data_IF_984113843214
#
_entry.id   IF_984113843214
#
_cell.length_a   1.000
_cell.length_b   1.000
_cell.length_c   1.000
_cell.angle_alpha   90.00
_cell.angle_beta   90.00
_cell.angle_gamma   90.00
#
_symmetry.space_group_name_H-M   'P 1'
#
loop_
_entity.id
_entity.type
_entity.pdbx_description
1 polymer ?
#
# COMPACT_ATOMS: atom_id res chain seq x y z
N UNK A 1 -13.97 52.28 -11.33
CA UNK A 1 -15.18 51.27 -10.86
C UNK A 1 -15.11 49.81 -10.84
N UNK A 2 -14.72 49.61 -12.66
CA UNK A 2 -14.67 48.37 -13.12
C UNK A 2 -13.40 47.20 -12.11
N UNK A 3 -12.40 47.86 -11.93
CA UNK A 3 -11.19 47.23 -10.84
C UNK A 3 -11.27 47.05 -9.80
N UNK A 4 -12.27 47.45 -9.65
CA UNK A 4 -12.43 47.39 -7.71
C UNK A 4 -14.09 46.29 -7.82
N UNK A 5 -14.79 46.37 -8.84
CA UNK A 5 -15.74 45.25 -9.11
C UNK A 5 -14.89 43.85 -9.19
N UNK A 6 -13.84 44.22 -10.06
CA UNK A 6 -13.14 42.53 -10.51
C UNK A 6 -12.25 41.98 -9.59
N UNK A 7 -11.33 43.07 -8.55
CA UNK A 7 -10.78 43.14 -7.65
C UNK A 7 -11.40 42.28 -6.84
N UNK A 8 -12.91 42.66 -6.19
CA UNK A 8 -14.10 42.29 -5.07
C UNK A 8 -14.59 40.57 -5.99
N UNK A 9 -14.63 40.13 -6.96
CA UNK A 9 -15.14 38.76 -7.37
C UNK A 9 -14.02 38.04 -7.46
N UNK A 10 -12.20 38.47 -7.91
CA UNK A 10 -11.16 37.26 -7.43
C UNK A 10 -11.15 37.25 -6.49
N UNK A 11 -10.96 37.77 -5.33
CA UNK A 11 -11.00 37.63 -3.96
C UNK A 11 -12.12 36.56 -3.18
N UNK A 12 -13.26 36.99 -3.82
CA UNK A 12 -13.95 35.73 -3.43
C UNK A 12 -14.38 34.61 -4.00
N UNK A 13 -13.83 34.66 -5.53
CA UNK A 13 -13.27 33.31 -6.16
C UNK A 13 -12.38 32.67 -5.44
N UNK A 14 -10.87 33.35 -4.86
CA UNK A 14 -10.17 32.66 -4.43
C UNK A 14 -10.42 32.14 -2.83
N UNK A 15 -11.03 32.75 -2.27
CA UNK A 15 -11.50 32.48 -0.92
C UNK A 15 -12.29 31.55 -0.83
N UNK A 16 -13.34 31.30 -1.82
CA UNK A 16 -14.00 29.98 -2.26
C UNK A 16 -13.37 28.79 -2.42
N UNK A 17 -12.42 28.78 -3.33
CA UNK A 17 -11.25 27.60 -4.15
C UNK A 17 -10.58 27.32 -2.70
N UNK A 18 -10.17 28.02 -1.77
CA UNK A 18 -9.28 27.46 -0.75
C UNK A 18 -10.16 27.27 0.38
N UNK A 19 -11.39 27.52 0.59
CA UNK A 19 -12.29 26.87 1.84
C UNK A 19 -12.44 25.59 0.85
N UNK A 20 -13.25 25.26 -0.39
CA UNK A 20 -13.32 23.75 -0.96
C UNK A 20 -11.72 23.05 -0.84
N UNK A 21 -10.60 23.30 -0.85
CA UNK A 21 -9.77 22.72 -0.69
C UNK A 21 -9.46 21.87 0.67
N UNK A 22 -9.77 22.97 2.08
CA UNK A 22 -9.69 22.50 3.49
C UNK A 22 -10.85 22.41 3.75
N UNK A 23 -12.24 21.93 2.95
CA UNK A 23 -13.17 21.26 4.06
C UNK A 23 -12.82 20.01 2.79
N UNK A 24 -12.57 19.71 1.36
CA UNK A 24 -12.77 18.58 0.48
C UNK A 24 -11.17 17.78 0.98
N UNK A 25 -10.21 18.07 2.42
CA UNK A 25 -9.25 17.58 2.43
C UNK A 25 -9.19 15.99 2.72
N UNK A 26 -10.22 15.71 3.19
CA UNK A 26 -10.79 14.33 3.68
C UNK A 26 -11.02 13.33 2.53
N UNK A 27 -11.68 13.76 1.78
CA UNK A 27 -11.42 13.77 0.05
C UNK A 27 -10.44 12.85 -0.66
N UNK A 28 -9.12 13.80 -0.34
CA UNK A 28 -7.73 13.89 -0.86
C UNK A 28 -7.06 12.34 0.10
N UNK A 29 -7.31 12.76 1.56
CA UNK A 29 -6.76 11.57 2.16
C UNK A 29 -7.09 10.34 2.13
N UNK A 30 -8.70 10.16 1.58
CA UNK A 30 -9.53 8.62 1.60
C UNK A 30 -8.64 7.91 -0.34
N UNK A 31 -8.59 8.98 -1.16
CA UNK A 31 -8.28 8.84 -2.28
C UNK A 31 -6.61 8.55 -2.69
N UNK A 32 -5.75 9.09 -1.62
CA UNK A 32 -4.29 8.73 -1.24
C UNK A 32 -4.56 7.10 -1.18
N UNK A 33 -4.96 7.11 0.62
CA UNK A 33 -5.27 5.53 1.29
C UNK A 33 -5.28 4.64 -0.22
N UNK A 34 -6.38 4.82 -0.88
CA UNK A 34 -7.04 4.07 -2.05
C UNK A 34 -5.78 3.93 -2.81
N UNK A 35 -4.94 5.10 -3.25
CA UNK A 35 -3.92 4.80 -4.47
C UNK A 35 -2.58 3.85 -3.85
N UNK A 36 -2.63 3.99 -2.59
CA UNK A 36 -1.57 3.05 -2.15
C UNK A 36 -1.73 2.03 -1.70
N UNK A 37 -2.94 1.88 -1.68
CA UNK A 37 -3.76 0.20 -1.36
C UNK A 37 -3.75 -0.57 -2.66
N UNK A 38 -4.00 -0.21 -4.05
CA UNK A 38 -4.05 -0.39 -5.33
C UNK A 38 -2.38 -0.59 -5.43
N UNK A 39 -1.42 0.02 -5.06
CA UNK A 39 -0.30 0.16 -5.30
C UNK A 39 0.44 -1.57 -4.51
N UNK A 40 0.56 -1.54 -3.16
CA UNK A 40 0.34 -2.24 -2.65
C UNK A 40 -0.31 -3.84 -3.08
N UNK A 41 -1.35 -4.13 -3.47
CA UNK A 41 -1.82 -5.39 -3.99
C UNK A 41 -1.42 -5.59 -5.73
N UNK A 42 -1.18 -4.88 -6.44
CA UNK A 42 -0.31 -4.90 -7.61
C UNK A 42 0.91 -5.41 -7.43
N UNK A 43 1.86 -5.03 -6.08
CA UNK A 43 3.07 -5.46 -5.87
C UNK A 43 3.12 -6.53 -5.40
N UNK A 44 1.95 -7.17 -4.32
CA UNK A 44 1.00 -8.28 -4.20
C UNK A 44 1.09 -9.23 -5.17
N UNK A 45 0.31 -9.38 -5.95
CA UNK A 45 0.52 -10.19 -7.03
C UNK A 45 1.43 -10.25 -7.84
N UNK A 46 2.47 -9.35 -7.80
CA UNK A 46 3.83 -9.19 -8.81
C UNK A 46 5.15 -10.18 -8.20
N UNK A 47 4.50 -10.27 -6.97
CA UNK A 47 5.42 -11.12 -6.05
C UNK A 47 4.97 -13.09 -6.07
N UNK A 48 3.25 -12.67 -5.78
CA UNK A 48 2.65 -14.08 -5.78
C UNK A 48 2.91 -14.83 -7.20
N UNK A 49 2.85 -13.83 -8.32
CA UNK A 49 3.24 -14.55 -9.39
C UNK A 49 4.70 -14.82 -9.81
N UNK A 50 5.10 -14.49 -9.23
CA UNK A 50 6.53 -14.75 -9.49
C UNK A 50 7.64 -15.64 -8.53
N UNK A 51 6.99 -16.11 -7.12
CA UNK A 51 6.67 -17.25 -6.28
C UNK A 51 5.80 -18.35 -7.13
N UNK A 52 4.74 -18.21 -8.12
CA UNK A 52 4.58 -19.83 -8.19
C UNK A 52 4.96 -20.05 -9.85
N UNK A 53 5.71 -18.95 -10.77
CA UNK A 53 6.92 -19.41 -11.49
C UNK A 53 8.07 -20.15 -11.19
N UNK A 54 8.67 -19.60 -10.20
CA UNK A 54 9.87 -20.12 -9.59
C UNK A 54 9.18 -21.84 -8.91
N UNK A 55 7.84 -21.91 -8.05
CA UNK A 55 7.87 -23.03 -7.78
C UNK A 55 7.59 -23.80 -8.65
N UNK A 56 7.13 -23.76 -10.00
CA UNK A 56 6.76 -24.45 -11.17
C UNK A 56 8.14 -24.78 -11.63
N UNK A 57 9.39 -23.88 -11.85
CA UNK A 57 10.54 -24.32 -12.55
C UNK A 57 11.51 -25.04 -11.67
N UNK A 58 11.14 -24.75 -9.80
CA UNK A 58 12.35 -26.05 -9.68
C UNK A 58 11.88 -26.71 -8.49
N UNK A 59 10.44 -26.96 -8.70
CA UNK A 59 9.80 -28.18 -7.88
C UNK A 59 9.51 -28.08 -6.67
N UNK A 60 10.12 -26.51 -5.96
CA UNK A 60 10.19 -26.63 -4.55
C UNK A 60 10.01 -24.65 -4.46
N UNK A 61 9.47 -24.60 -2.71
CA UNK A 61 9.50 -23.25 -2.80
C UNK A 61 10.71 -22.48 -2.35
N UNK A 62 11.15 -21.22 -3.27
CA UNK A 62 12.15 -20.76 -3.19
C UNK A 62 12.84 -20.51 -1.04
N UNK A 63 13.94 -20.20 -0.89
CA UNK A 63 14.43 -20.22 0.17
C UNK A 63 15.01 -19.13 0.62
N UNK A 64 14.11 -18.85 2.30
CA UNK A 64 14.17 -17.85 3.04
C UNK A 64 13.11 -16.95 3.41
N UNK A 65 13.16 -15.70 3.41
CA UNK A 65 11.71 -15.33 3.69
C UNK A 65 12.25 -13.64 3.46
N UNK A 66 11.11 -12.28 3.32
CA UNK A 66 10.98 -11.56 3.11
C UNK A 66 12.50 -11.04 2.06
N UNK A 67 13.19 -10.03 2.64
CA UNK A 67 14.13 -9.09 1.81
C UNK A 67 14.98 -10.58 0.70
N UNK A 68 15.34 -11.58 1.41
CA UNK A 68 16.15 -12.69 0.84
C UNK A 68 15.42 -13.54 -0.16
N UNK A 69 14.23 -13.45 0.26
CA UNK A 69 13.48 -14.34 -0.77
C UNK A 69 13.17 -13.29 -2.05
N UNK A 70 12.98 -11.59 -2.08
CA UNK A 70 12.83 -10.85 -3.39
C UNK A 70 13.97 -10.65 -3.96
N UNK A 71 15.34 -10.68 -3.33
CA UNK A 71 16.79 -10.54 -3.95
C UNK A 71 17.01 -12.17 -4.89
N UNK A 72 16.37 -13.01 -4.10
CA UNK A 72 16.48 -14.36 -4.51
C UNK A 72 15.34 -14.34 -6.20
N UNK A 73 14.22 -13.72 -6.30
CA UNK A 73 13.42 -14.10 -7.83
C UNK A 73 13.93 -12.74 -8.21
N UNK A 74 14.68 -11.86 -7.94
CA UNK A 74 15.14 -11.04 -8.58
C UNK A 74 16.27 -11.25 -9.65
N UNK A 75 17.11 -11.96 -9.00
CA UNK A 75 18.09 -12.68 -9.34
C UNK A 75 18.33 -13.29 -9.85
N UNK A 76 17.25 -14.62 -9.38
CA UNK A 76 16.52 -15.43 -10.89
C UNK A 76 15.73 -15.13 -11.90
N UNK A 77 15.50 -13.69 -12.01
CA UNK A 77 14.56 -13.28 -13.59
C UNK A 77 13.46 -13.76 -13.09
N UNK A 78 12.78 -13.91 -11.94
CA UNK A 78 11.39 -13.89 -12.22
C UNK A 78 10.82 -12.42 -11.83
N UNK A 79 11.36 -11.42 -11.09
CA UNK A 79 10.93 -10.43 -10.59
C UNK A 79 12.28 -9.14 -11.80
N UNK A 80 11.48 -8.48 -12.11
CA UNK A 80 12.28 -7.38 -13.03
C UNK A 80 13.03 -6.30 -12.09
N UNK A 81 12.00 -5.98 -11.10
CA UNK A 81 12.91 -4.70 -10.21
C UNK A 81 12.12 -5.71 -8.91
N UNK A 82 12.88 -4.88 -7.50
CA UNK A 82 12.58 -5.09 -6.61
C UNK A 82 11.25 -4.19 -5.83
N UNK A 83 10.20 -4.77 -5.39
CA UNK A 83 9.35 -3.49 -4.91
C UNK A 83 9.68 -2.80 -3.77
N UNK A 84 9.66 -1.21 -3.82
CA UNK A 84 9.55 -0.76 -2.95
C UNK A 84 9.49 -0.85 -1.55
N UNK A 85 10.11 -0.50 -0.40
CA UNK A 85 9.62 -0.98 0.91
C UNK A 85 10.32 -2.08 1.19
N UNK A 86 9.72 -2.52 2.92
CA UNK A 86 10.14 -3.49 3.31
C UNK A 86 9.01 -4.38 2.76
N UNK A 87 8.75 -5.56 3.28
CA UNK A 87 8.06 -6.78 2.64
C UNK A 87 8.06 -7.46 3.90
N UNK A 88 6.86 -8.18 3.79
CA UNK A 88 6.85 -9.50 4.83
C UNK A 88 6.44 -10.56 3.67
N UNK A 89 6.93 -11.69 3.25
CA UNK A 89 6.54 -12.86 2.79
C UNK A 89 7.35 -14.00 3.02
N UNK A 90 6.22 -15.37 3.26
CA UNK A 90 6.86 -16.64 3.62
C UNK A 90 7.03 -17.25 2.17
N UNK A 91 7.95 -18.23 2.33
CA UNK A 91 8.39 -18.95 1.71
C UNK A 91 8.10 -19.68 1.05
N UNK A 92 6.38 -20.19 1.75
CA UNK A 92 5.22 -20.76 0.59
C UNK A 92 4.35 -20.00 -0.08
N UNK A 93 4.74 -18.53 0.08
CA UNK A 93 3.72 -17.42 -0.59
C UNK A 93 2.50 -17.25 -0.11
N UNK A 94 2.20 -17.79 0.75
CA UNK A 94 0.68 -17.85 1.58
C UNK A 94 0.39 -16.74 2.14
N UNK A 95 1.40 -15.80 2.56
CA UNK A 95 2.05 -14.89 3.19
C UNK A 95 2.57 -13.58 2.34
N UNK A 96 1.81 -12.62 1.81
CA UNK A 96 2.48 -10.97 1.47
C UNK A 96 1.74 -10.06 1.66
N UNK A 97 2.51 -8.96 2.98
CA UNK A 97 2.26 -7.91 3.50
C UNK A 97 3.21 -6.97 2.91
N UNK A 98 2.55 -5.97 3.27
CA UNK A 98 3.72 -4.64 3.36
C UNK A 98 3.23 -3.74 4.62
N UNK A 99 4.55 -3.30 5.56
CA UNK A 99 4.46 -2.65 6.96
C UNK A 99 4.15 -1.11 6.27
N UNK A 100 3.61 -0.43 6.27
CA UNK A 100 3.42 0.68 5.74
C UNK A 100 4.40 1.45 7.00
N UNK A 101 5.31 2.36 6.95
CA UNK A 101 6.44 3.21 7.35
C UNK A 101 5.69 4.58 7.56
N UNK A 102 4.99 4.86 8.76
CA UNK A 102 4.86 6.14 8.88
C UNK A 102 3.26 6.29 9.26
N UNK A 103 2.80 5.34 8.94
CA UNK A 103 0.96 5.47 9.03
C UNK A 103 0.65 5.05 10.04
N UNK A 104 -0.20 5.26 10.89
CA UNK A 104 -1.20 5.26 11.79
C UNK A 104 -1.59 3.76 12.28
N UNK A 105 -1.92 3.27 13.43
CA UNK A 105 -2.84 2.52 13.15
C UNK A 105 -3.54 2.23 12.80
N UNK A 106 -3.81 3.55 12.94
CA UNK A 106 -6.06 3.89 12.54
C UNK A 106 -6.12 4.01 10.83
N UNK A 107 -4.42 3.90 10.52
CA UNK A 107 -5.22 4.49 8.67
C UNK A 107 -4.63 3.15 8.12
N UNK A 108 -4.13 2.58 8.84
CA UNK A 108 -3.69 0.64 8.48
C UNK A 108 -4.99 0.20 8.43
N UNK A 109 -5.69 0.19 10.00
CA UNK A 109 -7.06 -0.42 9.56
C UNK A 109 -8.32 0.14 8.90
N UNK A 110 -7.73 0.97 8.25
CA UNK A 110 -8.84 2.21 7.31
C UNK A 110 -8.00 1.30 6.04
N UNK A 111 -7.42 1.37 5.75
CA UNK A 111 -6.98 -0.12 4.37
C UNK A 111 -7.06 -1.16 4.49
N UNK A 112 -6.86 -1.87 5.37
CA UNK A 112 -7.73 -2.90 5.36
C UNK A 112 -9.72 -3.25 5.43
N UNK A 113 -9.84 -2.05 6.36
CA UNK A 113 -11.16 -1.96 5.81
C UNK A 113 -11.60 -1.42 4.37
N UNK A 114 -10.66 -0.63 3.50
CA UNK A 114 -11.00 -0.40 2.01
C UNK A 114 -10.59 -1.95 1.55
N UNK A 115 -9.65 -2.67 1.59
CA UNK A 115 -9.85 -3.71 0.95
C UNK A 115 -10.48 -5.07 1.06
N UNK A 116 -11.46 -4.68 1.86
CA UNK A 116 -12.93 -5.69 2.44
C UNK A 116 -12.12 -6.87 3.47
N UNK A 117 -11.18 -6.31 4.28
CA UNK A 117 -10.95 -7.07 5.29
C UNK A 117 -11.69 -5.94 7.01
N UNK A 118 -11.42 -6.45 8.01
CA UNK A 118 -11.74 -6.05 9.12
C UNK A 118 -10.82 -5.04 9.40
N UNK A 119 -11.33 -3.70 10.10
CA UNK A 119 -11.01 -2.85 10.21
C UNK A 119 -10.11 -2.87 11.59
N UNK A 120 -8.89 -3.83 10.93
CA UNK A 120 -7.95 -4.28 11.74
C UNK A 120 -6.54 -3.93 11.40
N UNK A 121 -5.05 -3.78 11.95
CA UNK A 121 -4.27 -3.77 11.77
C UNK A 121 -3.10 -4.83 12.11
N UNK A 122 -3.38 -6.00 11.55
CA UNK A 122 -2.66 -7.18 12.57
C UNK A 122 -1.33 -6.93 12.03
N UNK A 123 -0.73 -7.82 13.00
CA UNK A 123 1.24 -7.67 13.48
C UNK A 123 1.11 -8.59 12.27
N UNK A 124 2.47 -7.92 11.33
CA UNK A 124 3.20 -8.85 10.09
C UNK A 124 3.68 -10.47 10.47
N UNK A 125 3.70 -10.80 11.79
CA UNK A 125 3.83 -11.65 12.11
C UNK A 125 2.58 -12.74 12.63
N UNK A 126 1.73 -12.24 12.30
CA UNK A 126 0.44 -12.99 13.47
C UNK A 126 0.05 -14.12 12.37
N UNK A 127 -0.43 -15.06 12.35
CA UNK A 127 -0.86 -16.38 12.27
C UNK A 127 -2.19 -16.19 11.85
N UNK A 128 -2.97 -15.09 12.45
CA UNK A 128 -4.49 -14.99 12.28
C UNK A 128 -5.15 -14.52 11.30
N UNK A 129 -4.13 -13.48 10.78
CA UNK A 129 -4.57 -12.35 9.57
C UNK A 129 -3.67 -12.68 8.60
N UNK A 130 -3.53 -13.33 8.15
CA UNK A 130 -2.46 -13.55 6.50
C UNK A 130 -3.14 -13.34 5.69
N UNK A 131 -4.16 -13.05 5.14
CA UNK A 131 -4.88 -12.26 4.19
C UNK A 131 -5.12 -10.79 4.19
N UNK A 132 -4.53 -10.29 5.22
CA UNK A 132 -4.79 -8.82 5.01
C UNK A 132 -3.22 -8.26 4.53
N UNK A 133 -3.22 -7.79 2.92
CA UNK A 133 -2.29 -6.89 2.67
C UNK A 133 -1.29 -5.86 3.09
N UNK A 134 -2.26 -5.39 4.31
CA UNK A 134 -1.22 -4.41 5.18
C UNK A 134 -1.27 -4.87 6.62
N UNK A 135 -0.08 -4.40 7.51
CA UNK A 135 -0.24 -4.85 8.40
C UNK A 135 1.13 -4.00 9.04
N UNK A 136 1.14 -4.41 10.82
CA UNK A 136 2.25 -3.48 11.25
C UNK A 136 3.40 -4.38 11.70
N UNK A 137 4.57 -3.64 11.40
CA UNK A 137 5.65 -3.96 12.29
C UNK A 137 5.36 -4.00 13.61
N UNK A 138 6.36 -5.00 13.94
CA UNK A 138 6.47 -5.61 15.40
C UNK A 138 7.63 -4.30 16.16
N UNK A 139 7.35 -3.47 17.20
CA UNK A 139 7.66 -2.69 17.41
C UNK A 139 9.04 -3.36 17.97
#
# INVERSE_FOLDING_TARGET
MYHLIVGAISVAIFAALTSLIWFGGHQWTDAKLRAELVAVSQQEQQIGGALMLYQQDNVRAPNGENAALLDQLHSGGYLKDVPPGAWFISSDGTRIGKPLDGQTPESCAKLNALAGFDAVCPPCDSETDKAAPICQQPL
#
